data_IF_306380891795
#
_entry.id   IF_306380891795
#
_cell.length_a   1.000
_cell.length_b   1.000
_cell.length_c   1.000
_cell.angle_alpha   90.00
_cell.angle_beta   90.00
_cell.angle_gamma   90.00
#
_symmetry.space_group_name_H-M   'P 1'
#
loop_
_entity.id
_entity.type
_entity.pdbx_description
1 polymer ?
#
# COMPACT_ATOMS: atom_id res chain seq x y z
N UNK A 1 9.32 27.82 -0.86
CA UNK A 1 9.60 26.25 -0.94
C UNK A 1 8.13 26.26 -1.37
N UNK A 2 7.30 24.87 -1.67
CA UNK A 2 6.37 24.79 -1.11
C UNK A 2 6.25 23.96 0.19
N UNK A 3 5.53 23.98 0.91
CA UNK A 3 5.64 23.16 2.16
C UNK A 3 5.46 21.91 1.73
N UNK A 4 6.22 20.35 2.69
CA UNK A 4 6.01 19.40 2.11
C UNK A 4 4.94 18.60 2.46
N UNK A 5 4.61 17.55 3.09
CA UNK A 5 3.58 16.43 3.31
C UNK A 5 3.83 16.12 4.76
N UNK A 6 3.22 17.74 5.54
CA UNK A 6 3.07 17.90 6.99
C UNK A 6 2.85 16.94 8.02
N UNK A 7 1.77 16.27 7.26
CA UNK A 7 0.90 15.11 8.20
C UNK A 7 1.17 13.82 7.95
N UNK A 8 2.14 13.40 6.74
CA UNK A 8 2.35 12.34 6.38
C UNK A 8 3.88 12.06 7.01
N UNK A 9 3.36 10.64 8.13
CA UNK A 9 4.52 10.13 8.74
C UNK A 9 5.74 9.74 7.86
N UNK A 10 6.99 10.28 8.28
CA UNK A 10 8.49 10.02 7.48
C UNK A 10 8.83 9.19 8.37
N UNK A 11 9.86 7.96 8.10
CA UNK A 11 10.22 7.18 8.80
C UNK A 11 11.90 7.21 7.72
N UNK A 12 13.10 6.81 8.12
CA UNK A 12 14.12 7.06 7.45
C UNK A 12 14.78 5.15 7.39
N UNK A 13 15.11 4.70 6.47
CA UNK A 13 15.59 3.24 6.41
C UNK A 13 16.91 3.04 7.67
N UNK A 14 16.85 1.85 7.85
CA UNK A 14 18.66 1.90 8.77
C UNK A 14 19.48 2.10 7.60
N UNK A 15 21.03 2.19 8.07
CA UNK A 15 22.06 1.91 6.95
C UNK A 15 22.40 0.94 6.53
N UNK A 16 22.14 -0.29 7.12
CA UNK A 16 21.56 -1.56 6.08
C UNK A 16 20.76 -1.54 5.30
N UNK A 17 19.56 -0.88 5.02
CA UNK A 17 18.52 -0.76 4.17
C UNK A 17 17.66 -1.97 4.12
N UNK A 18 17.66 -1.96 5.78
CA UNK A 18 16.98 -3.30 6.09
C UNK A 18 15.22 -3.44 5.50
N UNK A 19 14.72 -2.32 5.44
CA UNK A 19 13.30 -2.54 5.26
C UNK A 19 13.41 -2.49 3.48
N UNK A 20 13.95 -1.71 3.09
CA UNK A 20 14.39 -1.50 1.29
C UNK A 20 14.79 -3.12 0.93
N UNK A 21 15.96 -4.16 1.65
CA UNK A 21 16.13 -5.59 1.11
C UNK A 21 14.71 -6.67 1.47
N UNK A 22 14.07 -6.14 2.94
CA UNK A 22 12.89 -7.44 3.09
C UNK A 22 11.68 -6.75 2.17
N UNK A 23 11.55 -5.37 2.01
CA UNK A 23 10.29 -5.49 0.84
C UNK A 23 10.76 -5.50 -0.63
N UNK A 24 11.86 -5.75 -0.50
CA UNK A 24 12.50 -5.53 -2.39
C UNK A 24 12.39 -4.08 -2.75
N UNK A 25 12.52 -3.12 -1.94
CA UNK A 25 11.83 -1.72 -2.52
C UNK A 25 12.74 -0.74 -2.72
N UNK A 26 14.30 -1.30 -2.83
CA UNK A 26 15.00 -0.64 -3.87
C UNK A 26 14.33 0.79 -4.81
N UNK A 27 15.23 1.92 -5.11
CA UNK A 27 14.40 3.04 -5.84
C UNK A 27 13.28 3.37 -5.15
N UNK A 28 12.19 3.04 -5.43
CA UNK A 28 10.55 3.43 -4.98
C UNK A 28 9.70 1.94 -5.35
N UNK A 29 9.18 2.08 -4.16
CA UNK A 29 7.66 0.62 -4.31
C UNK A 29 7.23 1.27 -3.38
N UNK A 30 5.40 1.01 -3.45
CA UNK A 30 3.77 0.85 -2.81
C UNK A 30 3.63 -0.38 -2.44
N UNK A 31 3.04 -0.32 -1.00
CA UNK A 31 2.89 -1.79 -0.64
C UNK A 31 1.46 -1.25 0.35
N UNK A 32 0.38 -2.11 0.23
CA UNK A 32 -0.65 -2.35 1.21
C UNK A 32 -0.21 -3.60 1.87
N UNK A 33 -0.65 -3.47 3.39
CA UNK A 33 -0.23 -4.31 4.38
C UNK A 33 -1.48 -3.79 5.41
N UNK A 34 -2.28 -5.16 6.01
CA UNK A 34 -3.28 -4.83 6.14
C UNK A 34 -3.12 -6.67 7.17
N UNK A 35 -3.07 -6.29 8.97
CA UNK A 35 -3.25 -7.66 9.46
C UNK A 35 -2.42 -8.36 9.48
N UNK A 36 -0.77 -7.84 9.01
CA UNK A 36 0.84 -8.39 8.66
C UNK A 36 0.83 -9.44 7.73
N UNK A 37 -0.26 -9.02 6.89
CA UNK A 37 -0.02 -9.68 5.38
C UNK A 37 0.10 -8.67 4.38
N UNK A 38 0.84 -8.64 3.06
CA UNK A 38 0.45 -7.72 1.90
C UNK A 38 -0.22 -7.85 1.04
N UNK A 39 -0.98 -7.20 0.83
CA UNK A 39 -2.16 -7.33 -0.10
C UNK A 39 -2.28 -6.49 -1.08
N UNK A 40 -1.08 -5.82 -1.09
CA UNK A 40 -0.96 -5.05 -2.92
C UNK A 40 0.77 -4.98 -2.38
N UNK A 41 1.70 -5.60 -3.88
CA UNK A 41 2.77 -5.00 -4.03
C UNK A 41 2.97 -4.51 -5.37
N UNK A 42 3.58 -3.09 -5.55
CA UNK A 42 3.61 -2.36 -6.35
C UNK A 42 4.78 -3.12 -7.29
N UNK A 43 4.79 -2.98 -9.01
CA UNK A 43 5.74 -3.07 -9.63
C UNK A 43 7.08 -2.45 -8.85
N UNK A 44 8.42 -2.73 -9.25
CA UNK A 44 9.46 -2.58 -9.47
C UNK A 44 9.63 -0.92 -9.72
N UNK A 45 10.60 0.03 -9.46
CA UNK A 45 10.35 1.06 -9.90
C UNK A 45 11.08 1.38 -11.33
N UNK A 46 11.83 2.47 -11.80
CA UNK A 46 10.86 3.76 -12.07
C UNK A 46 9.61 2.95 -12.94
N UNK A 47 9.20 2.28 -14.19
CA UNK A 47 8.05 2.15 -14.44
C UNK A 47 6.58 1.61 -13.50
N UNK A 48 7.16 1.01 -12.59
CA UNK A 48 6.41 0.26 -11.64
C UNK A 48 5.43 1.14 -10.64
N UNK A 49 5.71 2.25 -10.34
CA UNK A 49 5.15 3.07 -9.73
C UNK A 49 3.54 3.70 -10.24
N UNK A 50 3.02 2.75 -10.01
CA UNK A 50 1.16 2.70 -10.51
C UNK A 50 0.62 3.49 -9.56
N UNK A 51 0.15 4.43 -9.15
CA UNK A 51 -0.77 5.38 -8.25
C UNK A 51 -2.16 4.57 -8.50
N UNK A 52 -2.43 4.85 -9.72
CA UNK A 52 -3.50 4.18 -10.01
C UNK A 52 -3.74 2.90 -9.67
N UNK A 53 -2.90 1.94 -9.91
CA UNK A 53 -3.80 0.53 -9.47
C UNK A 53 -3.57 0.79 -7.92
N UNK A 54 -2.61 1.03 -7.08
CA UNK A 54 -3.15 1.35 -5.98
C UNK A 54 -4.36 2.27 -5.55
N UNK A 55 -4.99 2.99 -6.14
CA UNK A 55 -5.90 3.71 -6.23
C UNK A 55 -7.09 3.09 -6.24
N UNK A 56 -6.67 1.59 -6.96
CA UNK A 56 -7.99 1.18 -7.40
C UNK A 56 -8.26 -0.09 -6.53
N UNK A 57 -7.52 -0.23 -6.07
CA UNK A 57 -7.05 -1.33 -4.89
C UNK A 57 -7.85 -1.16 -3.52
N UNK A 58 -7.33 0.72 -3.41
CA UNK A 58 -8.26 1.72 -1.66
C UNK A 58 -9.26 1.80 -2.07
N UNK A 59 -10.02 2.06 -3.34
CA UNK A 59 -11.78 2.13 -3.96
C UNK A 59 -12.43 0.86 -3.36
N UNK A 60 -11.87 -0.18 -4.23
CA UNK A 60 -12.25 -1.80 -4.05
C UNK A 60 -12.77 -2.04 -2.48
N UNK A 61 -11.17 -1.70 -2.07
CA UNK A 61 -11.52 -1.96 -0.42
C UNK A 61 -12.57 -1.10 0.58
N UNK A 62 -12.68 0.10 0.22
CA UNK A 62 -13.49 1.23 0.51
C UNK A 62 -14.90 0.66 0.68
N UNK A 63 -15.44 -0.01 -0.52
CA UNK A 63 -16.66 -0.61 -0.81
C UNK A 63 -16.86 -1.98 -0.32
N UNK A 64 -16.01 -2.99 -0.24
CA UNK A 64 -15.99 -4.03 0.87
C UNK A 64 -16.51 -3.72 2.30
N UNK A 65 -15.85 -2.49 2.79
CA UNK A 65 -16.18 -1.90 4.23
C UNK A 65 -17.33 -1.35 3.96
N UNK A 66 -17.91 -0.72 3.20
CA UNK A 66 -19.58 0.09 3.23
C UNK A 66 -20.63 -1.27 3.20
N UNK A 67 -20.13 -2.57 2.71
CA UNK A 67 -20.93 -3.59 1.91
C UNK A 67 -21.02 -4.73 2.93
N UNK A 68 -20.97 -5.11 4.69
CA UNK A 68 -20.63 -6.05 5.20
C UNK A 68 -22.13 -7.18 4.84
N UNK A 69 -21.15 -8.42 3.96
CA UNK A 69 -21.90 -8.86 3.30
C UNK A 69 -23.25 -9.31 3.98
N UNK A 70 -24.49 -9.61 3.32
CA UNK A 70 -25.50 -10.35 3.43
C UNK A 70 -24.87 -12.03 3.22
N UNK A 71 -24.78 -12.47 4.58
CA UNK A 71 -24.77 -13.80 4.23
C UNK A 71 -25.80 -14.66 4.14
N UNK A 72 -26.79 -14.43 2.97
CA UNK A 72 -28.15 -15.32 2.99
C UNK A 72 -28.01 -16.79 2.97
N UNK A 73 -28.09 -17.37 3.97
CA UNK A 73 -27.62 -18.41 4.22
C UNK A 73 -29.39 -19.28 4.32
N UNK A 74 -29.70 -19.63 3.21
CA UNK A 74 -30.79 -20.73 2.38
C UNK A 74 -30.63 -21.68 3.57
N UNK A 75 -31.30 -21.93 4.08
CA UNK A 75 -31.82 -23.18 4.74
C UNK A 75 -32.98 -23.31 3.89
#
# INVERSE_FOLDING_TARGET
>A
MREGAPDCPLAVDTMDNASSAAYGAYFERLYIIQEEKVMYQGGRGPEGYKISELRTWLDQYKTRLQSPGTVVIQV
#
